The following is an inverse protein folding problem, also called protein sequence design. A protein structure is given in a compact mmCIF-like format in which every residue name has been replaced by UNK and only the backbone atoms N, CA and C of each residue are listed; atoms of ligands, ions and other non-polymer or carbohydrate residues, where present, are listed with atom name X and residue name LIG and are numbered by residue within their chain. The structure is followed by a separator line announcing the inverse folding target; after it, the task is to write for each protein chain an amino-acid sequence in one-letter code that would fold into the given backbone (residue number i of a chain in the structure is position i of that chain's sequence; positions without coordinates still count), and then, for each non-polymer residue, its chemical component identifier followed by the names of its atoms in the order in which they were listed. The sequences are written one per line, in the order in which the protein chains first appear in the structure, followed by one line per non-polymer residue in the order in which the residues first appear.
data_IF_954187399079
#
_entry.id   IF_954187399079
#
_cell.length_a   1.000
_cell.length_b   1.000
_cell.length_c   1.000
_cell.angle_alpha   90.00
_cell.angle_beta   90.00
_cell.angle_gamma   90.00
#
_symmetry.space_group_name_H-M   'P 1'
#
loop_
_entity.id
_entity.type
_entity.pdbx_description
1 polymer ?
#
# COMPACT_ATOMS: atom_id res chain seq x y z
N UNK A 1 0.91 -6.85 8.71
CA UNK A 1 0.34 -6.13 7.68
C UNK A 1 0.70 -4.25 7.85
N UNK A 2 0.48 -3.74 6.64
CA UNK A 2 -0.06 -2.41 6.88
C UNK A 2 -1.56 -2.24 7.54
N UNK A 3 -1.99 -1.37 8.26
CA UNK A 3 -3.20 -1.06 8.60
C UNK A 3 -3.47 -0.10 7.48
N UNK A 4 -5.10 0.15 7.46
CA UNK A 4 -5.43 0.34 6.07
C UNK A 4 -5.60 2.35 6.24
N UNK A 5 -5.64 2.80 7.89
CA UNK A 5 -5.64 4.21 7.68
C UNK A 5 -4.41 4.65 7.76
N UNK A 6 -3.39 4.08 8.06
CA UNK A 6 -1.63 4.02 7.72
C UNK A 6 -1.42 4.21 6.52
N UNK A 7 -2.27 3.58 5.70
CA UNK A 7 -1.87 3.64 3.95
C UNK A 7 -2.22 5.01 3.64
N UNK A 8 -3.69 5.72 4.21
CA UNK A 8 -4.59 6.86 3.89
C UNK A 8 -3.79 7.85 4.07
N UNK A 9 -2.88 7.87 5.24
CA UNK A 9 -1.77 8.65 6.21
C UNK A 9 -0.76 8.75 5.12
N UNK A 10 -0.20 7.93 4.73
CA UNK A 10 1.10 7.68 3.99
C UNK A 10 0.70 8.65 2.07
N UNK A 11 -0.65 8.30 2.16
CA UNK A 11 -1.01 8.80 0.84
C UNK A 11 -1.67 10.68 1.33
N UNK A 12 -1.84 10.80 2.14
CA UNK A 12 -1.80 12.20 2.23
C UNK A 12 -0.80 13.07 2.34
N UNK A 13 0.24 12.16 3.40
CA UNK A 13 1.67 13.16 3.42
C UNK A 13 2.20 13.07 2.13
N UNK A 14 2.49 11.93 0.87
CA UNK A 14 2.38 12.10 -0.29
C UNK A 14 1.85 13.50 -1.13
N UNK A 15 0.45 13.39 -1.19
CA UNK A 15 0.21 14.77 -1.74
C UNK A 15 0.26 15.69 -0.85
N UNK A 16 0.30 16.01 0.14
CA UNK A 16 1.15 17.66 0.91
C UNK A 16 2.09 17.61 0.67
N UNK A 17 3.07 16.51 0.84
CA UNK A 17 4.75 16.94 0.04
C UNK A 17 5.02 17.14 -1.13
N UNK A 18 4.39 16.50 -2.49
CA UNK A 18 4.48 16.42 -3.89
C UNK A 18 3.64 16.82 -4.67
N UNK A 19 2.67 17.07 -3.65
CA UNK A 19 1.58 17.36 -4.80
C UNK A 19 0.55 16.60 -5.72
N UNK A 20 -0.03 17.02 -5.57
CA UNK A 20 -1.09 15.88 -6.62
C UNK A 20 -2.73 15.99 -6.12
N UNK A 21 -3.68 15.34 -6.75
CA UNK A 21 -5.53 15.65 -6.32
C UNK A 21 -5.33 14.78 -5.15
N UNK A 22 -5.85 14.56 -4.21
CA UNK A 22 -5.97 14.09 -2.99
C UNK A 22 -7.34 13.29 -3.02
N UNK A 23 -7.43 12.66 -1.86
CA UNK A 23 -8.54 11.65 -1.57
C UNK A 23 -8.77 10.53 -2.52
N UNK A 24 -9.70 9.86 -2.50
CA UNK A 24 -10.13 8.92 -2.98
C UNK A 24 -10.70 8.53 -4.52
N UNK A 25 -10.49 7.66 -5.10
CA UNK A 25 -11.30 7.15 -6.40
C UNK A 25 -12.58 6.56 -6.30
N UNK A 26 -13.45 6.26 -7.01
CA UNK A 26 -14.80 5.94 -7.16
C UNK A 26 -15.26 5.16 -6.39
N UNK A 27 -14.74 3.93 -6.10
CA UNK A 27 -14.87 2.63 -4.47
C UNK A 27 -14.19 3.74 -3.18
N UNK A 28 -13.73 4.70 -3.11
CA UNK A 28 -13.72 5.59 -2.18
C UNK A 28 -12.68 4.80 -0.75
N UNK A 29 -12.51 5.22 0.04
CA UNK A 29 -12.26 4.32 1.42
C UNK A 29 -12.08 2.55 0.96
N UNK A 30 -13.19 2.04 0.53
CA UNK A 30 -13.53 0.45 0.29
C UNK A 30 -12.43 0.18 -0.62
N UNK A 31 -12.06 0.95 -1.78
CA UNK A 31 -11.22 0.42 -2.72
C UNK A 31 -9.85 0.60 -2.45
N UNK A 32 -9.18 1.29 -1.05
CA UNK A 32 -8.20 1.14 -0.61
C UNK A 32 -7.76 -0.40 0.30
N UNK A 33 -8.92 -0.34 1.06
CA UNK A 33 -9.14 -1.52 1.49
C UNK A 33 -9.48 -3.16 0.69
N UNK A 34 -9.73 -3.29 -0.09
CA UNK A 34 -10.26 -4.23 -0.84
C UNK A 34 -8.45 -4.61 -2.02
N UNK A 35 -7.86 -3.47 -1.93
CA UNK A 35 -6.40 -3.38 -2.74
C UNK A 35 -5.45 -4.39 -1.31
N UNK A 36 -5.54 -4.01 -0.10
CA UNK A 36 -5.03 -4.22 1.20
C UNK A 36 -5.97 -5.63 1.42
N UNK A 37 -6.46 -6.02 1.00
CA UNK A 37 -7.30 -7.69 0.96
C UNK A 37 -6.52 -8.39 0.16
N UNK A 38 -6.12 -7.81 -1.25
CA UNK A 38 -5.37 -8.62 -2.01
C UNK A 38 -4.39 -9.02 -1.99
N UNK A 39 -3.66 -7.72 -0.91
CA UNK A 39 -2.19 -7.83 -0.47
C UNK A 39 -2.08 -9.42 0.85
N UNK A 40 -2.92 -9.22 1.15
CA UNK A 40 -3.39 -10.28 2.59
C UNK A 40 -3.60 -11.74 1.44
N UNK A 41 -4.01 -11.90 0.75
CA UNK A 41 -4.87 -12.96 0.07
C UNK A 41 -3.76 -13.53 -0.63
N UNK A 42 -2.88 -12.76 -1.36
CA UNK A 42 -1.90 -12.81 -2.44
C UNK A 42 -0.16 -13.50 -1.12
N UNK A 43 -0.40 -12.92 0.18
CA UNK A 43 0.93 -13.37 1.26
C UNK A 43 0.25 -15.01 1.73
N UNK A 44 -1.14 -14.65 2.27
CA UNK A 44 -2.13 -16.47 2.76
C UNK A 44 -1.63 -17.20 1.94
N UNK A 45 -2.29 -16.92 0.35
CA UNK A 45 -2.16 -18.34 -0.38
C UNK A 45 -0.97 -18.87 -1.64
N UNK A 46 -0.65 -17.85 -1.92
CA UNK A 46 0.94 -18.36 -2.36
C UNK A 46 2.06 -18.82 -1.72
N UNK A 47 2.02 -18.66 0.03
CA UNK A 47 3.10 -19.36 0.79
C UNK A 47 4.51 -18.19 1.09
N UNK A 48 3.82 -17.18 0.26
CA UNK A 48 4.50 -16.29 0.41
C UNK A 48 5.00 -15.44 1.68
N UNK A 49 6.14 -16.15 2.86
CA UNK A 49 7.01 -15.79 4.24
C UNK A 49 8.48 -14.94 3.41
N UNK A 50 7.88 -14.11 1.92
CA UNK A 50 9.22 -13.11 1.56
C UNK A 50 9.11 -12.11 2.03
N UNK A 51 9.57 -11.32 2.74
CA UNK A 51 9.51 -9.70 2.55
C UNK A 51 9.49 -9.19 1.33
N UNK A 52 10.00 -9.55 0.34
CA UNK A 52 10.18 -8.64 -1.11
C UNK A 52 9.23 -8.99 -1.49
N UNK A 53 8.41 -10.55 -1.66
CA UNK A 53 7.37 -10.71 -2.19
C UNK A 53 5.91 -9.74 -1.88
N UNK A 54 5.80 -9.61 -0.72
CA UNK A 54 4.46 -9.21 0.02
C UNK A 54 4.91 -7.55 -0.38
N UNK A 55 6.47 -7.00 -0.37
CA UNK A 55 6.09 -5.90 -0.49
C UNK A 55 6.36 -5.04 -2.00
N UNK A 56 6.56 -6.06 -2.98
CA UNK A 56 6.28 -6.17 -4.47
C UNK A 56 4.28 -6.24 -4.77
N UNK A 57 3.88 -6.48 -3.87
CA UNK A 57 2.55 -7.01 -4.09
C UNK A 57 1.28 -5.87 -3.18
N UNK A 58 2.29 -4.98 -1.95
CA UNK A 58 2.23 -3.97 -1.52
C UNK A 58 1.86 -2.79 -2.83
N UNK A 59 2.90 -2.74 -3.34
CA UNK A 59 3.55 -1.97 -4.98
C UNK A 59 2.50 -1.99 -5.67
N UNK A 60 2.10 -3.62 -6.33
CA UNK A 60 1.32 -3.60 -7.75
C UNK A 60 -0.34 -3.26 -7.37
N UNK A 61 -0.59 -4.17 -6.04
CA UNK A 61 -2.35 -3.55 -5.79
C UNK A 61 -2.68 -2.02 -5.63
N UNK A 62 -1.59 -1.29 -5.24
CA UNK A 62 -2.39 0.13 -4.83
C UNK A 62 -1.65 0.92 -6.50
N UNK A 63 -0.61 0.88 -6.66
CA UNK A 63 -0.17 1.31 -8.33
C UNK A 63 -0.87 1.22 -9.28
N UNK A 64 -1.60 -0.16 -9.21
CA UNK A 64 -2.53 -0.67 -10.26
C UNK A 64 -3.94 -0.74 -9.61
N UNK A 65 -4.32 -0.36 -8.54
CA UNK A 65 -5.71 -0.58 -8.24
C UNK A 65 -6.41 0.54 -8.27
N UNK A 66 -5.67 2.04 -8.64
CA UNK A 66 -6.35 3.08 -8.77
C UNK A 66 -7.23 3.51 -7.39
N UNK A 67 -6.75 3.38 -6.43
CA UNK A 67 -7.61 3.48 -5.17
C UNK A 67 -7.58 4.85 -4.95
N UNK A 68 -6.56 5.66 -5.09
CA UNK A 68 -6.89 7.09 -4.86
C UNK A 68 -6.95 7.83 -6.65
N UNK A 69 -7.07 9.58 -6.22
CA UNK A 69 -7.57 9.92 -7.45
C UNK A 69 -6.30 10.65 -7.71
N UNK A 70 -5.07 10.33 -7.36
CA UNK A 70 -3.48 10.20 -7.85
C UNK A 70 -2.55 9.83 -6.87
N UNK A 71 -1.30 9.99 -7.54
CA UNK A 71 -0.10 9.47 -6.40
C UNK A 71 -0.11 8.49 -5.78
N UNK A 72 -1.31 7.10 -6.39
CA UNK A 72 -1.07 5.95 -6.49
C UNK A 72 0.50 4.98 -6.73
N UNK A 73 0.67 5.21 -8.01
CA UNK A 73 2.12 4.86 -7.58
C UNK A 73 3.46 5.07 -6.85
N UNK A 74 3.56 6.29 -6.89
CA UNK A 74 3.95 7.24 -5.40
C UNK A 74 3.84 6.60 -3.36
N UNK A 75 2.31 6.43 -3.19
CA UNK A 75 1.80 5.37 -2.24
C UNK A 75 2.12 4.11 -2.38
N UNK A 76 1.86 3.58 -3.58
CA UNK A 76 2.41 1.86 -3.61
C UNK A 76 4.03 1.70 -3.39
N UNK A 77 4.47 2.32 -3.99
CA UNK A 77 6.27 2.73 -3.52
C UNK A 77 6.31 2.62 -2.16
N UNK A 78 6.25 3.73 -1.62
CA UNK A 78 5.90 4.22 -0.11
C UNK A 78 5.63 3.07 0.66
N UNK A 79 4.48 2.22 0.92
CA UNK A 79 3.56 0.94 1.86
C UNK A 79 4.87 -0.20 1.47
N UNK A 80 5.58 -0.48 0.03
CA UNK A 80 6.08 -1.31 -0.34
C UNK A 80 7.37 -1.06 0.57
N UNK A 81 8.22 0.33 0.61
CA UNK A 81 9.35 0.15 1.46
C UNK A 81 9.42 -0.08 3.11
N UNK A 82 8.05 0.85 3.51
CA UNK A 82 7.84 1.00 4.43
C UNK A 82 7.60 -0.36 5.07
N UNK A 83 6.91 -1.45 4.22
CA UNK A 83 6.62 -2.71 5.30
C UNK A 83 7.87 -3.59 4.81
N UNK A 84 9.02 -3.43 4.07
CA UNK A 84 10.48 -4.08 4.60
C UNK A 84 10.64 -3.31 5.54
N UNK A 85 11.03 -1.90 5.52
CA UNK A 85 11.76 -1.65 6.87
C UNK A 85 11.01 -2.43 8.65
N UNK A 86 9.63 -2.38 8.28
CA UNK A 86 9.06 -2.48 9.46
C UNK A 86 9.25 -3.95 10.05
N UNK A 87 9.25 -4.92 8.94
CA UNK A 87 9.62 -6.37 9.11
C UNK A 87 11.13 -6.78 9.10
N UNK A 88 12.04 -6.00 8.63
CA UNK A 88 13.31 -6.02 8.71
C UNK A 88 14.17 -5.90 10.23
N UNK A 89 13.37 -4.66 10.66
CA UNK A 89 13.95 -4.37 12.02
C UNK A 89 12.99 -4.94 13.08
N UNK A 90 12.35 -5.82 12.80
CA UNK A 90 11.65 -6.97 13.98
C UNK A 90 12.56 -8.38 13.70
N UNK A 91 13.64 -8.37 13.40
CA UNK A 91 14.21 -9.45 13.26
C UNK A 91 15.58 -9.17 13.36
N UNK A 92 15.93 -8.20 14.21
CA UNK A 92 17.33 -8.10 14.88
C UNK A 92 17.21 -8.00 16.44
#
# INVERSE_FOLDING_TARGET
MLDLDYVITIHDEIIRDFGGLGGFAHAGRGGVEAALHRVENHAHYAGLDDVFGIAATYAVAIARGHVFNDANKRTGLTCALTYMERTTHCRS
#
